data_IF_028503768124
#
_entry.id   IF_028503768124
#
_cell.length_a   1.000
_cell.length_b   1.000
_cell.length_c   1.000
_cell.angle_alpha   90.00
_cell.angle_beta   90.00
_cell.angle_gamma   90.00
#
_symmetry.space_group_name_H-M   'P 1'
#
loop_
_entity.id
_entity.type
_entity.pdbx_description
1 polymer ?
#
# COMPACT_ATOMS: atom_id res chain seq x y z
N UNK A 1 -25.73 34.02 -24.42
CA UNK A 1 -24.84 32.81 -24.54
C UNK A 1 -23.85 32.52 -23.77
N UNK A 2 -24.39 32.36 -22.30
CA UNK A 2 -23.41 32.15 -21.33
C UNK A 2 -22.62 30.98 -21.25
N UNK A 3 -21.33 31.28 -21.08
CA UNK A 3 -20.60 30.20 -20.92
C UNK A 3 -20.99 29.70 -19.23
N UNK A 4 -21.99 28.40 -19.44
CA UNK A 4 -21.84 27.35 -17.80
C UNK A 4 -20.54 27.41 -17.62
N UNK A 5 -20.20 27.85 -16.99
CA UNK A 5 -18.68 27.79 -15.59
C UNK A 5 -18.68 26.22 -15.54
N UNK A 6 -17.88 25.72 -15.89
CA UNK A 6 -17.70 24.54 -15.90
C UNK A 6 -16.71 24.16 -14.60
N UNK A 7 -17.55 24.45 -13.48
CA UNK A 7 -16.72 24.47 -11.97
C UNK A 7 -16.89 23.21 -11.32
N UNK A 8 -16.10 22.22 -11.81
CA UNK A 8 -16.06 20.66 -10.89
C UNK A 8 -16.20 21.31 -9.73
N UNK A 9 -17.30 21.27 -9.05
CA UNK A 9 -17.54 21.34 -7.50
C UNK A 9 -15.80 20.69 -6.76
N UNK A 10 -15.66 21.78 -5.46
CA UNK A 10 -14.58 21.05 -4.64
C UNK A 10 -14.86 20.08 -4.19
N UNK A 11 -14.18 18.72 -3.98
CA UNK A 11 -14.28 17.83 -2.96
C UNK A 11 -14.61 18.01 -2.10
N UNK A 12 -15.72 17.30 -1.63
CA UNK A 12 -16.20 17.31 0.05
C UNK A 12 -15.25 16.48 0.57
N UNK A 13 -15.17 16.93 2.14
CA UNK A 13 -14.63 16.04 3.21
C UNK A 13 -14.96 14.67 3.10
N UNK A 14 -16.21 14.17 3.29
CA UNK A 14 -16.89 13.36 3.03
C UNK A 14 -16.84 12.57 1.91
N UNK A 15 -16.55 13.10 0.57
CA UNK A 15 -16.17 12.37 -0.47
C UNK A 15 -14.57 11.53 -0.45
N UNK A 16 -13.86 12.44 0.48
CA UNK A 16 -12.85 11.93 0.69
C UNK A 16 -12.42 11.14 1.47
N UNK A 17 -13.40 11.38 2.49
CA UNK A 17 -13.35 10.20 3.87
C UNK A 17 -14.05 8.70 3.03
N UNK A 18 -15.27 8.95 2.49
CA UNK A 18 -15.27 7.55 1.94
C UNK A 18 -14.73 6.88 0.74
N UNK A 19 -13.55 7.70 -0.47
CA UNK A 19 -12.68 7.08 -1.03
C UNK A 19 -11.54 6.69 -0.11
N UNK A 20 -11.17 7.09 0.97
CA UNK A 20 -10.31 6.52 1.49
C UNK A 20 -10.31 5.27 2.16
N UNK A 21 -11.46 5.37 3.07
CA UNK A 21 -12.61 4.18 3.34
C UNK A 21 -12.48 2.74 2.79
N UNK A 22 -12.51 3.16 1.63
CA UNK A 22 -13.32 2.17 0.54
C UNK A 22 -11.88 1.46 -0.16
N UNK A 23 -10.85 2.72 -0.01
CA UNK A 23 -9.26 1.91 -0.76
C UNK A 23 -8.82 1.12 0.77
N UNK A 24 -9.14 1.63 2.00
CA UNK A 24 -8.83 0.64 2.88
C UNK A 24 -9.20 -0.43 3.06
N UNK A 25 -10.19 -0.69 2.56
CA UNK A 25 -11.06 -1.80 3.40
C UNK A 25 -10.31 -2.73 1.59
N UNK A 26 -10.33 -2.26 1.05
CA UNK A 26 -9.83 -3.28 -0.15
C UNK A 26 -8.32 -4.01 -0.12
N UNK A 27 -7.45 -2.81 0.30
CA UNK A 27 -5.92 -3.34 1.14
C UNK A 27 -6.21 -4.05 2.03
N UNK A 28 -6.95 -3.60 2.88
CA UNK A 28 -7.32 -4.63 4.04
C UNK A 28 -7.92 -6.61 3.62
N UNK A 29 -8.96 -6.55 2.97
CA UNK A 29 -9.19 -7.38 2.71
C UNK A 29 -8.69 -8.31 1.72
N UNK A 30 -7.67 -7.75 0.95
CA UNK A 30 -6.69 -8.36 -0.08
C UNK A 30 -5.38 -8.74 1.00
N UNK A 31 -5.22 -8.21 1.40
CA UNK A 31 -3.84 -8.01 2.68
C UNK A 31 -4.14 -9.68 3.73
N UNK A 32 -5.84 -9.69 4.22
CA UNK A 32 -6.37 -10.76 4.80
C UNK A 32 -6.33 -11.96 4.22
N UNK A 33 -6.54 -12.67 2.72
CA UNK A 33 -6.39 -13.19 2.29
C UNK A 33 -5.37 -14.65 3.13
N UNK A 34 -5.82 -15.83 2.80
CA UNK A 34 -4.61 -16.56 3.32
C UNK A 34 -3.34 -16.81 2.37
N UNK A 35 -3.69 -16.58 0.82
CA UNK A 35 -2.61 -16.66 0.46
C UNK A 35 -1.55 -15.54 0.94
N UNK A 36 -1.72 -14.14 0.89
CA UNK A 36 -1.39 -12.83 1.26
C UNK A 36 -0.67 -13.59 2.52
N UNK A 37 -1.40 -13.99 3.62
CA UNK A 37 -0.92 -14.15 4.68
C UNK A 37 0.00 -14.65 4.70
N UNK A 38 -0.29 -16.45 4.10
CA UNK A 38 1.01 -17.26 3.81
C UNK A 38 2.35 -16.73 3.63
N UNK A 39 1.90 -16.06 2.15
CA UNK A 39 3.42 -15.00 2.00
C UNK A 39 4.19 -13.95 3.15
N UNK A 40 3.11 -13.41 4.02
CA UNK A 40 3.58 -12.85 4.69
C UNK A 40 4.43 -13.30 6.08
N UNK A 41 4.03 -14.74 6.14
CA UNK A 41 4.32 -15.58 6.83
C UNK A 41 5.55 -16.32 6.33
N UNK A 42 5.79 -16.00 5.22
CA UNK A 42 7.35 -16.79 5.01
C UNK A 42 8.25 -15.60 4.86
N UNK A 43 8.12 -14.07 4.09
CA UNK A 43 8.77 -13.16 4.66
C UNK A 43 9.46 -13.02 6.17
N UNK A 44 8.45 -13.21 6.84
CA UNK A 44 8.61 -12.28 7.81
C UNK A 44 9.51 -13.82 9.13
N UNK A 45 9.53 -14.91 8.27
CA UNK A 45 10.05 -16.32 8.81
C UNK A 45 11.80 -16.51 8.87
N UNK A 46 12.10 -15.07 7.63
CA UNK A 46 13.14 -14.77 7.50
C UNK A 46 14.12 -14.21 7.99
N UNK A 47 15.45 -14.14 8.28
CA UNK A 47 16.10 -13.20 8.49
C UNK A 47 16.01 -11.60 8.52
N UNK A 48 15.78 -10.64 9.41
CA UNK A 48 15.89 -9.59 8.83
C UNK A 48 16.61 -8.80 7.29
N UNK A 49 17.89 -9.46 7.59
CA UNK A 49 18.73 -8.90 6.23
C UNK A 49 18.36 -9.43 4.74
N UNK A 50 17.83 -10.84 4.91
CA UNK A 50 17.11 -11.31 3.81
C UNK A 50 15.81 -10.81 3.63
N UNK A 51 15.37 -10.19 4.08
CA UNK A 51 13.74 -9.73 3.57
C UNK A 51 13.95 -8.86 2.60
N UNK A 52 14.70 -8.25 2.63
CA UNK A 52 14.89 -6.93 1.19
C UNK A 52 14.73 -7.64 0.11
N UNK A 53 15.54 -8.97 -0.23
CA UNK A 53 15.99 -9.49 -1.67
C UNK A 53 15.09 -10.44 -1.68
N UNK A 54 14.26 -11.04 -0.35
CA UNK A 54 12.93 -11.95 -0.57
C UNK A 54 11.42 -10.73 -1.37
N UNK A 55 11.81 -9.48 -0.87
CA UNK A 55 10.88 -8.46 -1.78
C UNK A 55 11.32 -8.26 -3.44
N UNK A 56 12.33 -7.89 -3.49
CA UNK A 56 12.71 -7.81 -4.71
C UNK A 56 12.64 -8.78 -5.96
N UNK A 57 12.76 -10.28 -5.17
CA UNK A 57 12.57 -11.67 -6.20
C UNK A 57 11.22 -11.98 -6.26
N UNK A 58 10.59 -11.78 -4.96
CA UNK A 58 9.62 -12.77 -4.68
C UNK A 58 8.40 -11.95 -4.78
N UNK A 59 8.16 -11.00 -3.70
CA UNK A 59 6.86 -10.07 -3.72
C UNK A 59 6.83 -9.21 -4.87
N UNK A 60 7.86 -8.16 -5.06
CA UNK A 60 7.37 -7.64 -7.00
C UNK A 60 7.61 -8.78 -8.19
N UNK A 61 7.41 -9.66 -8.39
CA UNK A 61 7.34 -10.55 -9.45
C UNK A 61 5.83 -11.23 -9.40
N UNK A 62 5.29 -10.55 -10.65
CA UNK A 62 3.84 -11.20 -10.56
C UNK A 62 3.65 -12.94 -10.79
N UNK A 63 4.62 -13.37 -11.29
CA UNK A 63 4.73 -14.76 -11.38
C UNK A 63 4.79 -15.65 -10.43
N UNK A 64 6.01 -15.41 -9.27
CA UNK A 64 6.40 -15.90 -8.14
C UNK A 64 5.19 -15.47 -7.39
N UNK A 65 4.40 -14.67 -7.25
CA UNK A 65 3.17 -14.38 -6.51
C UNK A 65 2.35 -15.13 -6.99
N UNK A 66 1.88 -15.39 -8.46
CA UNK A 66 0.61 -16.18 -8.49
C UNK A 66 1.07 -17.58 -8.34
N UNK A 67 2.30 -17.88 -8.35
CA UNK A 67 2.69 -19.45 -8.02
C UNK A 67 2.13 -19.70 -6.38
N UNK A 68 2.17 -18.81 -5.78
CA UNK A 68 1.86 -18.42 -4.33
C UNK A 68 0.06 -18.35 -3.99
N UNK A 69 -0.29 -18.13 -5.19
CA UNK A 69 -1.66 -18.02 -5.05
C UNK A 69 -2.37 -16.48 -4.98
N UNK A 70 -1.08 -15.75 -4.96
CA UNK A 70 -1.51 -14.15 -4.61
C UNK A 70 -1.80 -13.50 -5.72
N UNK A 71 -2.84 -13.11 -6.45
CA UNK A 71 -3.13 -12.49 -7.21
C UNK A 71 -4.16 -10.68 -6.66
N UNK A 72 -3.19 -10.02 -7.03
CA UNK A 72 -3.67 -8.21 -6.89
C UNK A 72 -4.93 -8.42 -7.07
N UNK A 73 -6.21 -7.76 -6.57
CA UNK A 73 -7.18 -7.56 -7.39
C UNK A 73 -7.33 -6.31 -8.34
N UNK A 74 -7.87 -5.65 -8.98
CA UNK A 74 -8.07 -4.62 -10.17
C UNK A 74 -7.52 -3.17 -9.49
N UNK A 75 -6.75 -2.80 -9.22
CA UNK A 75 -6.05 -1.33 -9.04
C UNK A 75 -5.56 -1.54 -7.59
N UNK A 76 -5.18 -2.84 -7.10
CA UNK A 76 -4.20 -2.70 -6.04
C UNK A 76 -2.78 -2.94 -6.80
N UNK A 77 -1.70 -1.99 -6.40
CA UNK A 77 -0.26 -2.55 -6.45
C UNK A 77 0.33 -2.74 -5.45
N UNK A 78 1.79 -3.53 -5.79
CA UNK A 78 2.34 -3.77 -4.51
C UNK A 78 3.57 -3.50 -5.33
N UNK A 79 4.39 -2.27 -4.63
CA UNK A 79 5.50 -1.77 -5.11
C UNK A 79 6.31 -1.45 -3.59
N UNK A 80 7.73 -1.37 -4.10
CA UNK A 80 8.51 -0.96 -3.02
C UNK A 80 8.24 0.14 -3.04
N UNK A 81 8.49 0.89 -1.43
CA UNK A 81 8.34 2.02 -1.04
C UNK A 81 9.29 2.37 -0.44
N UNK A 82 10.20 3.62 -0.75
CA UNK A 82 11.35 4.27 0.39
C UNK A 82 10.72 5.09 0.92
N UNK A 83 10.29 5.19 1.39
CA UNK A 83 9.19 6.74 2.24
C UNK A 83 10.84 7.39 3.06
N UNK A 84 10.65 8.62 2.44
CA UNK A 84 11.50 9.40 3.40
C UNK A 84 11.91 9.50 4.85
N UNK A 85 11.04 9.33 5.27
CA UNK A 85 10.92 9.21 6.86
C UNK A 85 11.38 8.19 7.52
N UNK A 86 12.60 7.47 6.95
CA UNK A 86 13.60 6.43 7.31
C UNK A 86 12.73 5.29 8.34
N UNK A 87 11.51 5.10 7.63
CA UNK A 87 10.74 3.64 8.71
C UNK A 87 11.75 2.75 7.62
N UNK A 88 11.70 1.81 7.94
CA UNK A 88 12.00 0.26 6.97
C UNK A 88 11.42 -0.06 6.68
N UNK A 89 10.22 0.46 5.77
CA UNK A 89 9.17 0.03 5.01
C UNK A 89 10.23 -1.23 3.68
N UNK A 90 9.70 -2.46 3.96
CA UNK A 90 10.21 -3.28 2.87
C UNK A 90 9.40 -3.28 1.92
N UNK A 91 7.96 -2.63 2.22
CA UNK A 91 7.14 -2.69 0.64
C UNK A 91 5.68 -2.27 1.16
N UNK A 92 4.38 -1.46 0.19
CA UNK A 92 3.05 -1.31 0.28
C UNK A 92 2.49 -1.85 -0.88
N UNK A 93 1.41 -2.13 -0.11
CA UNK A 93 -0.15 -2.34 -1.43
C UNK A 93 -0.47 -0.80 -1.65
N UNK A 94 -0.73 -0.40 -2.70
CA UNK A 94 -0.71 0.74 -3.01
C UNK A 94 -2.04 0.74 -3.31
N UNK A 95 -3.56 1.35 -3.11
CA UNK A 95 -4.75 2.01 -4.35
C UNK A 95 -4.81 3.39 -4.27
N UNK A 96 -4.69 4.09 -5.56
CA UNK A 96 -5.70 5.18 -5.65
C UNK A 96 -6.68 5.40 -5.83
N UNK A 97 -6.77 6.74 -5.33
CA UNK A 97 -8.48 6.99 -4.95
C UNK A 97 -8.68 7.48 -6.80
N UNK A 98 -10.29 7.84 -6.72
CA UNK A 98 -10.74 8.80 -7.96
C UNK A 98 -10.15 9.45 -8.33
N UNK A 99 -9.80 9.48 -9.63
CA UNK A 99 -9.01 10.37 -10.38
C UNK A 99 -9.58 12.20 -9.77
N UNK A 100 -10.66 12.42 -9.76
CA UNK A 100 -10.97 13.83 -9.52
C UNK A 100 -10.91 14.60 -7.64
N UNK A 101 -10.26 13.18 -7.06
CA UNK A 101 -9.29 13.23 -5.57
C UNK A 101 -7.70 13.61 -5.75
N UNK A 102 -7.56 13.28 -6.54
CA UNK A 102 -5.93 12.67 -6.42
C UNK A 102 -4.92 13.74 -6.58
N UNK A 103 -6.27 15.28 -6.76
CA UNK A 103 -5.18 16.76 -6.41
C UNK A 103 -5.21 16.99 -5.11
N UNK A 104 -5.86 16.48 -4.21
CA UNK A 104 -6.15 16.25 -2.84
C UNK A 104 -5.21 15.50 -1.97
N UNK A 105 -5.49 14.06 -2.51
CA UNK A 105 -4.73 12.66 -1.76
C UNK A 105 -5.25 11.96 -3.03
N UNK A 106 -3.46 11.58 -3.17
CA UNK A 106 -3.50 10.73 -4.28
C UNK A 106 -3.81 9.31 -4.22
N UNK A 107 -3.19 8.60 -2.98
CA UNK A 107 -3.69 7.40 -2.85
C UNK A 107 -3.80 6.81 -1.28
N UNK A 108 -3.95 5.29 -1.22
CA UNK A 108 -3.69 5.11 0.19
C UNK A 108 -2.88 4.06 -0.02
N UNK A 109 -2.25 3.79 1.15
CA UNK A 109 -0.93 2.74 1.28
C UNK A 109 -1.05 2.09 2.67
N UNK A 110 -1.39 0.86 2.30
CA UNK A 110 -0.93 -0.11 3.56
C UNK A 110 0.89 -0.93 3.81
N UNK A 111 1.56 -0.72 4.47
CA UNK A 111 3.19 -0.79 4.66
C UNK A 111 3.14 -2.09 5.04
N UNK A 112 4.36 -2.75 4.51
CA UNK A 112 4.37 -3.92 5.70
C UNK A 112 6.19 -3.19 5.60
N UNK A 113 6.75 -3.26 7.24
CA UNK A 113 8.10 -2.53 7.49
C UNK A 113 8.58 -4.06 7.74
N UNK A 114 9.82 -3.67 7.89
CA UNK A 114 10.84 -4.93 8.98
C UNK A 114 10.72 -4.45 10.07
N UNK A 115 10.35 -5.94 11.26
CA UNK A 115 9.74 -5.64 12.17
C UNK A 115 11.27 -4.54 12.87
N UNK A 116 11.08 -3.25 13.54
CA UNK A 116 12.26 -3.12 14.57
C UNK A 116 12.06 -2.93 15.85
N UNK A 117 12.74 -3.77 17.02
CA UNK A 117 12.61 -3.32 17.86
C UNK A 117 12.34 -1.84 18.47
N UNK A 118 11.45 -1.69 19.39
CA UNK A 118 10.98 -0.51 19.70
C UNK A 118 12.37 0.13 20.48
N UNK A 119 13.35 -0.20 20.41
CA UNK A 119 14.74 0.61 21.41
C UNK A 119 15.74 0.81 20.06
N UNK A 120 15.51 0.64 18.75
CA UNK A 120 16.27 0.97 17.12
C UNK A 120 15.92 1.91 16.44
N UNK A 121 14.98 2.48 17.41
CA UNK A 121 14.36 3.89 16.52
C UNK A 121 14.94 5.00 17.59
N UNK A 122 16.09 5.95 17.12
CA UNK A 122 16.16 7.23 18.06
C UNK A 122 15.03 7.79 18.16
N UNK A 123 14.15 8.23 18.92
CA UNK A 123 13.12 9.32 19.15
C UNK A 123 13.68 10.44 19.59
N UNK A 124 13.80 11.13 18.88
CA UNK A 124 14.88 12.39 18.47
C UNK A 124 13.58 13.18 19.35
N UNK A 125 14.38 13.80 20.23
CA UNK A 125 13.70 14.89 21.18
C UNK A 125 13.61 16.62 20.20
#
# INVERSE_FOLDING_TARGET
MDPAENRTEEPTRDEIRAALRSAYKDLVEFASTDAFQKLLAELYSLPETARPSFVNEVVLNPTLLRERGVVPPAGILIQRSSFGDRRPTLFCLKKYVPERLRTLWQNANLTFDNLVTDDSVPRDQ
#
